data_IF_029306646427
#
_entry.id   IF_029306646427
#
_cell.length_a   1.000
_cell.length_b   1.000
_cell.length_c   1.000
_cell.angle_alpha   90.00
_cell.angle_beta   90.00
_cell.angle_gamma   90.00
#
_symmetry.space_group_name_H-M   'P 1'
#
loop_
_entity.id
_entity.type
_entity.pdbx_description
1 polymer ?
#
# COMPACT_ATOMS: atom_id res chain seq x y z
N UNK A 1 30.31 -25.05 -7.21
CA UNK A 1 31.51 -24.24 -6.85
C UNK A 1 30.91 -23.20 -6.56
N UNK A 2 30.69 -23.25 -4.68
CA UNK A 2 30.44 -21.82 -4.20
C UNK A 2 31.68 -20.65 -4.72
N UNK A 3 31.39 -19.78 -5.62
CA UNK A 3 32.35 -19.06 -5.63
C UNK A 3 32.01 -17.90 -4.13
N UNK A 4 33.53 -17.55 -3.98
CA UNK A 4 33.64 -17.02 -2.47
C UNK A 4 33.11 -15.06 -2.68
N UNK A 5 32.05 -14.82 -2.10
CA UNK A 5 31.69 -13.29 -1.88
C UNK A 5 32.92 -12.54 -1.31
N UNK A 6 33.10 -11.58 -2.98
CA UNK A 6 34.03 -10.49 -2.80
C UNK A 6 33.96 -9.62 -2.16
N UNK A 7 34.21 -9.37 -0.88
CA UNK A 7 33.85 -7.98 0.06
C UNK A 7 34.48 -6.75 -0.61
N UNK A 8 35.34 -6.63 -1.84
CA UNK A 8 35.49 -5.33 -2.05
C UNK A 8 34.90 -4.46 -2.18
N UNK A 9 35.29 -3.53 -1.37
CA UNK A 9 34.47 -1.98 -1.40
C UNK A 9 34.23 -1.67 -2.94
N UNK A 10 32.87 -2.07 -3.83
CA UNK A 10 32.58 -1.45 -4.81
C UNK A 10 32.63 -0.25 -5.38
N UNK A 11 32.55 0.93 -4.31
CA UNK A 11 32.23 1.69 -4.54
C UNK A 11 30.89 2.42 -5.20
N UNK A 12 30.39 3.87 -6.23
CA UNK A 12 29.44 3.48 -6.54
C UNK A 12 28.67 3.40 -7.43
N UNK A 13 30.00 2.58 -8.43
CA UNK A 13 29.36 1.62 -9.59
C UNK A 13 28.13 0.69 -9.11
N UNK A 14 28.58 -0.29 -7.53
CA UNK A 14 26.73 -0.95 -7.52
C UNK A 14 25.62 0.02 -7.26
N UNK A 15 25.70 1.56 -7.27
CA UNK A 15 24.40 2.28 -7.01
C UNK A 15 24.09 2.84 -8.42
N UNK A 16 25.18 3.01 -9.02
CA UNK A 16 24.75 3.16 -10.44
C UNK A 16 24.14 1.97 -11.07
N UNK A 17 24.49 0.49 -11.50
CA UNK A 17 23.54 -0.20 -11.20
C UNK A 17 22.44 -0.19 -10.68
N UNK A 18 21.84 -0.33 -10.03
CA UNK A 18 20.68 0.05 -9.43
C UNK A 18 19.84 0.95 -9.95
N UNK A 19 20.25 2.36 -9.87
CA UNK A 19 19.70 2.95 -11.10
C UNK A 19 19.19 2.98 -12.08
N UNK A 20 20.46 2.45 -12.76
CA UNK A 20 20.06 2.17 -14.23
C UNK A 20 18.86 1.09 -14.45
N UNK A 21 18.88 -0.21 -13.37
CA UNK A 21 17.89 -1.09 -13.44
C UNK A 21 16.11 -0.07 -12.85
N UNK A 22 16.64 0.61 -12.32
CA UNK A 22 15.41 1.34 -11.57
C UNK A 22 14.53 2.02 -12.97
N UNK A 23 15.40 2.86 -14.05
CA UNK A 23 14.94 3.24 -15.37
C UNK A 23 15.18 3.39 -16.56
N UNK A 24 15.64 1.78 -16.91
CA UNK A 24 15.68 1.11 -17.75
C UNK A 24 15.10 -0.24 -17.88
N UNK A 25 13.95 -0.76 -18.32
CA UNK A 25 12.86 -1.55 -18.50
C UNK A 25 13.26 -2.99 -19.42
N UNK A 26 14.36 -2.84 -19.77
CA UNK A 26 14.80 -4.17 -21.01
C UNK A 26 16.00 -4.88 -20.19
N UNK A 27 16.14 -5.75 -19.76
CA UNK A 27 14.79 -6.90 -19.26
C UNK A 27 14.58 -6.12 -17.81
N UNK A 28 13.04 -6.77 -17.03
CA UNK A 28 12.26 -6.55 -16.75
C UNK A 28 13.36 -6.91 -15.17
N UNK A 29 14.13 -6.15 -14.82
CA UNK A 29 15.18 -6.65 -13.39
C UNK A 29 13.67 -6.95 -12.05
N UNK A 30 14.07 -7.98 -11.16
CA UNK A 30 13.38 -8.84 -9.79
C UNK A 30 13.32 -7.13 -9.43
N UNK A 31 14.57 -6.25 -9.54
CA UNK A 31 13.90 -4.83 -8.44
C UNK A 31 12.75 -4.14 -8.94
N UNK A 32 12.97 -3.89 -10.53
CA UNK A 32 11.45 -3.05 -10.89
C UNK A 32 10.56 -3.80 -10.73
N UNK A 33 10.05 -5.21 -10.81
CA UNK A 33 8.87 -5.48 -10.53
C UNK A 33 8.78 -5.46 -8.43
N UNK A 34 9.42 -5.57 -7.83
CA UNK A 34 9.33 -5.24 -6.46
C UNK A 34 8.64 -4.12 -6.07
N UNK A 35 9.29 -2.93 -6.97
CA UNK A 35 8.59 -1.75 -6.78
C UNK A 35 7.67 -1.39 -6.77
N UNK A 36 7.40 -2.17 -8.16
CA UNK A 36 5.84 -1.91 -8.66
C UNK A 36 4.86 -2.70 -7.79
N UNK A 37 5.12 -3.36 -7.07
CA UNK A 37 4.12 -4.59 -6.26
C UNK A 37 4.32 -3.72 -5.17
N UNK A 38 5.80 -3.01 -4.66
CA UNK A 38 5.19 -2.58 -3.60
C UNK A 38 4.13 -1.27 -3.26
N UNK A 39 4.52 -0.41 -4.60
CA UNK A 39 3.08 0.81 -5.19
C UNK A 39 1.97 0.56 -4.77
N UNK A 40 1.72 -0.88 -5.85
CA UNK A 40 0.41 -1.48 -5.51
C UNK A 40 -0.28 -1.96 -4.34
N UNK A 41 0.23 -2.43 -3.39
CA UNK A 41 0.15 -2.86 -2.44
C UNK A 41 -0.26 -1.52 -1.32
N UNK A 42 0.79 -0.60 -1.37
CA UNK A 42 0.40 0.23 -0.71
C UNK A 42 -0.88 1.42 -0.87
N UNK A 43 -0.90 1.93 -2.01
CA UNK A 43 -1.93 2.06 -2.67
C UNK A 43 -3.44 1.55 -2.26
N UNK A 44 -3.26 0.65 -2.65
CA UNK A 44 -4.33 -0.51 -2.30
C UNK A 44 -4.85 -0.49 -0.41
N UNK A 45 -3.95 -0.88 0.25
CA UNK A 45 -4.05 -0.20 1.92
C UNK A 45 -4.45 0.59 2.16
N UNK A 46 -4.21 1.79 1.46
CA UNK A 46 -4.74 3.78 2.22
C UNK A 46 -5.91 3.48 1.72
N UNK A 47 -6.40 3.02 0.50
CA UNK A 47 -7.66 3.45 -0.26
C UNK A 47 -8.59 2.45 0.34
N UNK A 48 -8.30 1.16 0.82
CA UNK A 48 -9.18 0.24 1.85
C UNK A 48 -9.40 0.98 3.21
N UNK A 49 -8.12 1.48 3.62
CA UNK A 49 -8.55 2.22 5.01
C UNK A 49 -9.11 3.46 4.74
N UNK A 50 -9.20 4.12 3.73
CA UNK A 50 -10.09 5.54 3.60
C UNK A 50 -11.58 5.11 3.69
N UNK A 51 -11.83 4.07 2.83
CA UNK A 51 -13.25 3.82 2.36
C UNK A 51 -13.89 3.18 3.94
N UNK A 52 -13.17 2.21 4.33
CA UNK A 52 -13.69 1.97 5.79
C UNK A 52 -14.05 2.98 6.54
N UNK A 53 -12.93 3.83 7.12
CA UNK A 53 -12.99 4.86 7.58
C UNK A 53 -13.71 5.72 7.70
N UNK A 54 -14.36 6.34 6.37
CA UNK A 54 -15.72 7.02 5.89
C UNK A 54 -16.72 6.35 6.08
N UNK A 55 -16.97 4.82 5.77
CA UNK A 55 -17.94 3.99 5.75
C UNK A 55 -18.49 3.83 7.08
N UNK A 56 -17.80 3.83 8.06
CA UNK A 56 -18.04 3.92 9.79
C UNK A 56 -18.45 5.19 10.11
N UNK A 57 -17.41 6.60 9.33
CA UNK A 57 -17.94 7.52 9.82
C UNK A 57 -19.39 8.00 9.39
N UNK A 58 -19.82 7.49 7.94
CA UNK A 58 -21.75 7.84 7.51
C UNK A 58 -22.06 6.62 8.31
N UNK A 59 -21.45 5.39 9.04
CA UNK A 59 -22.92 4.74 9.72
C UNK A 59 -23.29 5.16 11.21
N UNK A 60 -22.21 6.11 11.91
CA UNK A 60 -22.35 6.78 13.15
C UNK A 60 -23.30 8.41 12.77
N UNK A 61 -22.80 8.89 11.32
CA UNK A 61 -23.85 10.14 11.12
C UNK A 61 -25.16 9.51 10.70
N UNK A 62 -25.35 8.34 10.13
CA UNK A 62 -26.73 8.11 10.06
C UNK A 62 -27.41 7.86 11.64
N UNK A 63 -26.86 7.20 13.03
CA UNK A 63 -26.91 7.25 14.32
C UNK A 63 -27.59 8.09 15.00
N UNK A 64 -27.84 9.37 14.28
CA UNK A 64 -28.37 10.34 15.06
C UNK A 64 -30.50 10.87 14.45
N UNK A 65 -30.25 10.27 13.03
CA UNK A 65 -31.57 10.43 12.46
C UNK A 65 -32.55 9.01 13.04
N UNK A 66 -32.09 8.59 14.08
CA UNK A 66 -32.93 7.24 14.14
C UNK A 66 -33.75 7.50 15.73
N UNK A 67 -33.98 8.81 15.94
CA UNK A 67 -34.86 9.45 16.93
C UNK A 67 -36.30 9.36 16.43
N UNK A 68 -36.25 9.22 15.04
CA UNK A 68 -37.67 8.78 14.54
C UNK A 68 -38.17 7.74 14.48
N UNK A 69 -37.71 6.50 14.69
CA UNK A 69 -38.09 5.10 14.89
C UNK A 69 -37.64 4.36 16.00
N UNK A 70 -37.22 4.96 17.17
CA UNK A 70 -37.31 5.13 18.37
C UNK A 70 -38.53 5.79 18.91
N UNK A 71 -39.52 6.27 18.54
CA UNK A 71 -40.58 6.40 19.01
C UNK A 71 -41.80 5.97 18.69
N UNK A 72 -41.88 5.04 18.00
CA UNK A 72 -43.11 3.70 17.76
C UNK A 72 -42.49 2.96 19.15
N UNK A 73 -41.57 2.25 19.14
CA UNK A 73 -40.63 1.50 20.08
C UNK A 73 -41.26 1.81 21.68
N UNK A 74 -41.02 2.80 22.13
CA UNK A 74 -40.78 3.43 23.21
C UNK A 74 -42.71 3.36 24.16
N UNK A 75 -43.43 3.91 22.78
CA UNK A 75 -44.77 4.26 23.17
C UNK A 75 -45.70 2.14 23.05
N UNK A 76 -44.72 1.30 22.85
CA UNK A 76 -45.65 0.23 22.92
C UNK A 76 -44.38 -0.96 23.36
#
# INVERSE_FOLDING_TARGET
SKTFPSYALTGPRAYQRLWRWTFESDPPSSWYTSIINMGIFGFLYIFICLALGLFLAILLDQKIRGEGMLRPIYLY
#
